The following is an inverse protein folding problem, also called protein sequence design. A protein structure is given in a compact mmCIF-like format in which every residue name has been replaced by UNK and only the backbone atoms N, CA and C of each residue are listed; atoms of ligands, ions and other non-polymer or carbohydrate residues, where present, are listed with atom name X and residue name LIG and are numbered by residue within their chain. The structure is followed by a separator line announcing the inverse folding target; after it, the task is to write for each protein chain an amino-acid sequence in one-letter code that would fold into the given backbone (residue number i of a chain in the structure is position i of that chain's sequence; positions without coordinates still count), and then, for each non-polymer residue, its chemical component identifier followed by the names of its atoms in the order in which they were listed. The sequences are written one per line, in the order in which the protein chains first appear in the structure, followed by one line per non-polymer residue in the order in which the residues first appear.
data_IF_248506120224
#
_entry.id   IF_248506120224
#
_cell.length_a   1.000
_cell.length_b   1.000
_cell.length_c   1.000
_cell.angle_alpha   90.00
_cell.angle_beta   90.00
_cell.angle_gamma   90.00
#
_symmetry.space_group_name_H-M   'P 1'
#
loop_
_entity.id
_entity.type
_entity.pdbx_description
1 polymer ?
#
# COMPACT_ATOMS: atom_id res chain seq x y z
N UNK A 1 -11.90 -36.03 -10.00
CA UNK A 1 -11.15 -34.94 -10.09
C UNK A 1 -10.52 -33.92 -9.45
N UNK A 2 -9.52 -33.63 -9.47
CA UNK A 2 -9.11 -32.21 -8.31
C UNK A 2 -9.95 -30.89 -9.12
N UNK A 3 -10.76 -30.20 -8.20
CA UNK A 3 -11.13 -29.20 -8.74
C UNK A 3 -9.93 -28.23 -8.93
N UNK A 4 -9.64 -26.94 -9.87
CA UNK A 4 -8.54 -25.94 -9.56
C UNK A 4 -8.62 -25.70 -7.99
N UNK A 5 -7.48 -24.89 -8.13
CA UNK A 5 -7.61 -24.35 -6.78
C UNK A 5 -8.29 -22.80 -7.34
N UNK A 6 -9.37 -22.00 -6.36
CA UNK A 6 -9.37 -20.74 -6.58
C UNK A 6 -8.70 -19.66 -6.60
N UNK A 7 -9.26 -18.64 -7.07
CA UNK A 7 -7.94 -17.77 -7.10
C UNK A 7 -7.33 -17.06 -5.73
N UNK A 8 -6.43 -16.54 -6.10
CA UNK A 8 -5.45 -16.19 -4.84
C UNK A 8 -5.95 -14.97 -4.44
N UNK A 9 -6.15 -14.36 -3.26
CA UNK A 9 -6.63 -12.93 -3.33
C UNK A 9 -5.68 -12.06 -2.14
N UNK A 10 -5.66 -10.66 -2.83
CA UNK A 10 -5.37 -9.73 -1.85
C UNK A 10 -6.76 -9.11 -1.47
N UNK A 11 -6.55 -8.42 0.04
CA UNK A 11 -7.50 -8.18 0.70
C UNK A 11 -7.09 -7.21 1.72
N UNK A 12 -8.01 -5.81 1.40
CA UNK A 12 -7.51 -4.38 2.18
C UNK A 12 -8.11 -3.60 2.72
N UNK A 13 -8.14 -2.76 3.48
CA UNK A 13 -9.12 -2.13 4.45
C UNK A 13 -8.95 -1.07 3.49
N UNK A 14 -10.22 0.11 3.76
CA UNK A 14 -10.52 1.48 2.62
C UNK A 14 -9.70 2.28 3.32
N UNK A 15 -8.19 2.55 3.80
CA UNK A 15 -7.48 3.86 3.86
C UNK A 15 -7.04 4.22 2.94
N UNK A 16 -7.52 5.15 1.98
CA UNK A 16 -6.96 5.35 0.61
C UNK A 16 -6.88 6.84 0.62
N UNK A 17 -5.98 7.37 -0.48
CA UNK A 17 -5.72 8.80 -0.61
C UNK A 17 -5.19 9.74 0.55
N UNK A 18 -5.49 9.28 1.77
CA UNK A 18 -4.84 10.22 2.43
C UNK A 18 -5.13 9.84 4.25
N UNK A 19 -4.52 10.25 5.08
CA UNK A 19 -5.25 10.37 6.59
C UNK A 19 -5.57 11.52 6.64
N UNK A 20 -6.79 11.41 7.49
CA UNK A 20 -6.82 12.57 8.55
C UNK A 20 -5.98 12.19 9.98
N UNK A 21 -5.15 13.05 10.53
CA UNK A 21 -4.32 12.71 12.28
C UNK A 21 -4.88 13.06 13.14
N UNK A 22 -6.20 12.31 13.47
CA UNK A 22 -7.09 12.53 14.62
C UNK A 22 -7.12 11.42 15.49
N UNK A 23 -7.54 10.97 16.66
CA UNK A 23 -7.66 10.23 17.09
C UNK A 23 -9.06 9.25 16.80
N UNK A 24 -9.56 9.63 16.19
CA UNK A 24 -10.94 9.36 15.87
C UNK A 24 -10.68 8.25 14.63
N UNK A 25 -10.05 9.10 13.57
CA UNK A 25 -9.69 8.45 12.19
C UNK A 25 -8.70 6.80 12.71
N UNK A 26 -7.63 7.83 13.10
CA UNK A 26 -6.98 5.99 13.87
C UNK A 26 -7.95 5.45 14.28
N UNK A 27 -8.92 5.22 15.39
CA UNK A 27 -9.41 4.17 16.11
C UNK A 27 -10.52 3.11 14.75
N UNK A 28 -10.80 4.21 13.84
CA UNK A 28 -11.52 3.57 12.98
C UNK A 28 -10.79 2.94 11.61
N UNK A 29 -9.90 3.32 11.65
CA UNK A 29 -8.75 2.48 10.65
C UNK A 29 -8.42 1.22 11.51
N UNK A 30 -8.07 1.13 12.72
CA UNK A 30 -7.51 -0.06 13.44
C UNK A 30 -8.72 -1.04 13.64
N UNK A 31 -10.19 -0.37 13.80
CA UNK A 31 -11.58 -1.05 13.69
C UNK A 31 -11.72 -1.90 12.28
N UNK A 32 -11.11 -1.21 11.26
CA UNK A 32 -11.70 -1.83 9.92
C UNK A 32 -10.37 -2.70 9.80
N UNK A 33 -9.05 -2.65 10.31
CA UNK A 33 -7.95 -3.41 10.38
C UNK A 33 -8.71 -5.22 10.99
N UNK A 34 -9.09 -5.17 12.44
CA UNK A 34 -9.70 -6.43 13.05
C UNK A 34 -10.76 -6.49 12.44
N UNK A 35 -11.70 -5.91 11.88
CA UNK A 35 -13.09 -6.67 11.27
C UNK A 35 -12.41 -7.17 9.90
N UNK A 36 -11.66 -6.67 9.45
CA UNK A 36 -11.20 -7.43 7.82
C UNK A 36 -10.41 -9.06 8.26
N UNK A 37 -9.79 -8.84 9.62
CA UNK A 37 -9.39 -10.30 9.42
C UNK A 37 -10.27 -11.15 10.27
N UNK A 38 -11.11 -10.53 10.95
CA UNK A 38 -11.85 -11.30 11.73
C UNK A 38 -12.73 -12.31 10.65
N UNK A 39 -13.44 -11.58 9.83
CA UNK A 39 -14.57 -11.70 8.67
C UNK A 39 -13.39 -12.74 7.82
N UNK A 40 -12.47 -12.22 7.37
CA UNK A 40 -11.73 -12.99 6.01
C UNK A 40 -10.66 -14.23 6.58
N UNK A 41 -10.19 -14.07 7.61
CA UNK A 41 -8.97 -15.04 8.10
C UNK A 41 -9.40 -16.38 7.86
N UNK A 42 -10.12 -16.75 7.49
CA UNK A 42 -10.75 -18.51 7.60
C UNK A 42 -11.01 -18.98 6.03
N UNK A 43 -10.49 -17.55 4.87
CA UNK A 43 -10.56 -17.88 3.62
C UNK A 43 -9.24 -18.22 3.04
N UNK A 44 -8.89 -19.78 2.75
CA UNK A 44 -7.58 -19.86 2.56
C UNK A 44 -7.16 -19.51 0.67
N UNK A 45 -7.74 -18.65 0.49
CA UNK A 45 -7.57 -17.75 -1.01
C UNK A 45 -7.09 -16.69 -0.54
N UNK A 46 -6.75 -15.89 0.39
CA UNK A 46 -6.48 -14.77 1.20
C UNK A 46 -4.96 -15.27 1.36
N UNK A 47 -4.27 -14.13 0.49
CA UNK A 47 -2.53 -14.25 0.75
C UNK A 47 -1.85 -12.91 1.62
N UNK A 48 -2.82 -11.89 1.62
CA UNK A 48 -2.37 -10.57 1.57
C UNK A 48 -3.20 -10.28 2.46
N UNK A 49 -2.87 -9.36 3.44
CA UNK A 49 -3.45 -8.17 4.18
C UNK A 49 -3.03 -6.85 3.76
N UNK A 50 -3.47 -5.66 3.10
CA UNK A 50 -3.46 -4.27 2.49
C UNK A 50 -3.75 -3.36 4.12
N UNK A 51 -2.72 -2.85 3.84
CA UNK A 51 -3.26 -2.07 5.18
C UNK A 51 -3.31 -0.65 4.37
N UNK A 52 -3.08 0.38 3.02
CA UNK A 52 -3.19 1.67 2.39
C UNK A 52 -3.33 1.41 0.77
N UNK A 53 -4.00 2.13 0.50
CA UNK A 53 -4.00 2.41 -1.05
C UNK A 53 -3.29 4.14 -1.67
N UNK A 54 -2.65 4.45 -1.91
CA UNK A 54 -2.51 5.77 -2.24
C UNK A 54 -2.80 6.90 -1.78
N UNK A 55 -2.06 6.70 -0.26
CA UNK A 55 -2.80 7.53 1.24
C UNK A 55 -1.45 8.62 1.27
N UNK A 56 -0.83 9.44 0.52
CA UNK A 56 0.11 10.19 0.19
C UNK A 56 -0.59 10.97 -1.16
N UNK A 57 -1.44 10.52 -2.20
CA UNK A 57 -1.42 11.61 -3.42
C UNK A 57 -2.02 12.33 -3.28
N UNK A 58 -3.11 12.80 -2.15
CA UNK A 58 -3.45 14.41 -1.79
C UNK A 58 -2.50 15.26 -1.38
N UNK A 59 -1.55 15.14 -1.23
CA UNK A 59 -0.54 15.85 -0.26
C UNK A 59 -0.09 17.18 -1.39
N UNK A 60 0.14 16.35 -2.86
CA UNK A 60 0.52 17.79 -3.74
C UNK A 60 -0.89 18.44 -4.12
N UNK A 61 -1.89 18.33 -3.19
CA UNK A 61 -2.98 19.57 -3.28
C UNK A 61 -3.16 20.40 -2.04
N UNK A 62 -1.83 19.90 -1.04
CA UNK A 62 -2.94 20.39 0.16
C UNK A 62 -1.64 21.57 1.01
N UNK A 63 -1.05 22.39 0.29
CA UNK A 63 -0.20 23.53 -0.37
C UNK A 63 0.86 23.33 1.39
N UNK A 64 1.42 21.89 1.49
CA UNK A 64 2.08 22.05 2.91
C UNK A 64 3.12 22.55 2.70
N UNK A 65 3.99 23.40 4.05
CA UNK A 65 5.09 24.10 4.11
C UNK A 65 6.34 22.34 4.22
N UNK A 66 7.01 22.58 3.99
CA UNK A 66 8.24 21.41 4.41
C UNK A 66 7.89 20.76 5.88
N UNK A 67 7.97 21.88 6.49
CA UNK A 67 7.54 21.31 8.36
C UNK A 67 6.58 20.24 8.26
N UNK A 68 5.52 20.90 7.80
CA UNK A 68 4.24 20.36 8.22
C UNK A 68 4.17 18.63 6.95
N UNK A 69 4.91 18.79 5.92
CA UNK A 69 4.50 17.81 5.15
C UNK A 69 6.11 16.49 6.18
N UNK A 70 6.77 17.05 6.93
CA UNK A 70 7.22 16.13 7.69
C UNK A 70 6.86 15.33 8.51
N UNK A 71 5.77 16.36 9.17
CA UNK A 71 5.08 15.89 10.38
C UNK A 71 3.60 15.35 9.82
N UNK A 72 3.62 15.34 8.61
CA UNK A 72 2.42 14.52 8.05
C UNK A 72 2.70 13.16 7.89
N UNK A 73 4.18 13.03 7.45
CA UNK A 73 4.49 11.99 6.73
C UNK A 73 5.02 10.97 8.34
N UNK A 74 5.20 11.39 8.99
CA UNK A 74 5.40 10.87 10.42
C UNK A 74 4.09 10.39 11.14
N UNK A 75 2.80 10.86 10.61
CA UNK A 75 1.64 10.85 11.08
C UNK A 75 0.92 9.43 10.47
N UNK A 76 1.16 9.63 8.97
CA UNK A 76 0.92 8.58 7.95
C UNK A 76 1.51 7.44 8.56
N UNK A 77 2.64 7.46 8.47
CA UNK A 77 3.65 6.20 8.50
C UNK A 77 3.24 5.50 10.31
N UNK A 78 3.52 6.65 10.91
CA UNK A 78 3.10 5.50 12.67
C UNK A 78 1.59 4.91 12.34
N UNK A 79 0.68 5.56 11.71
CA UNK A 79 -0.80 4.92 11.92
C UNK A 79 -0.69 3.39 10.60
N UNK A 80 0.20 3.15 9.83
CA UNK A 80 0.22 2.62 8.27
C UNK A 80 1.03 0.94 9.17
N UNK A 81 2.07 1.44 10.00
CA UNK A 81 2.87 0.31 10.67
C UNK A 81 2.28 0.16 11.91
N UNK A 82 1.06 0.55 12.50
CA UNK A 82 0.56 0.12 13.71
C UNK A 82 -0.51 -0.85 12.84
N UNK A 83 -0.71 -0.81 11.41
CA UNK A 83 -2.15 -1.59 10.97
C UNK A 83 -1.07 -2.79 10.48
N UNK A 84 0.16 -2.53 9.85
CA UNK A 84 0.95 -3.80 9.80
C UNK A 84 1.39 -4.98 10.88
N UNK A 85 1.93 -4.12 11.94
CA UNK A 85 2.18 -4.94 12.88
C UNK A 85 0.88 -5.85 13.55
N UNK A 86 -0.18 -4.60 13.13
CA UNK A 86 -1.55 -5.54 14.18
C UNK A 86 -1.46 -6.97 13.25
N UNK A 87 -1.57 -7.04 11.59
CA UNK A 87 -1.94 -8.11 10.67
C UNK A 87 -0.76 -8.75 10.85
N UNK A 88 -0.06 -8.75 11.27
CA UNK A 88 1.48 -9.58 11.53
C UNK A 88 1.73 -10.36 12.62
N UNK A 89 0.90 -9.42 13.82
CA UNK A 89 0.96 -10.27 15.13
C UNK A 89 -0.21 -11.61 15.16
N UNK A 90 -1.13 -10.69 14.52
CA UNK A 90 -2.98 -11.42 14.60
C UNK A 90 -2.95 -12.73 13.76
N UNK A 91 -2.62 -12.88 12.56
CA UNK A 91 -1.91 -13.86 11.43
C UNK A 91 -1.06 -13.65 10.94
N UNK A 92 0.26 -14.29 11.55
CA UNK A 92 1.60 -14.48 10.86
C UNK A 92 1.80 -15.38 9.23
N UNK A 93 0.50 -16.45 9.65
CA UNK A 93 0.50 -17.28 8.16
C UNK A 93 0.38 -16.47 6.89
N UNK A 94 -0.23 -15.12 6.86
CA UNK A 94 -0.68 -13.73 5.53
C UNK A 94 0.67 -13.28 5.78
N UNK A 95 0.43 -12.33 4.18
CA UNK A 95 1.93 -11.37 4.13
C UNK A 95 1.21 -10.29 4.21
N UNK A 96 1.72 -9.10 4.40
CA UNK A 96 1.38 -7.85 4.65
C UNK A 96 1.55 -7.30 3.51
N UNK A 97 1.14 -6.16 3.33
CA UNK A 97 1.31 -5.33 1.63
C UNK A 97 -0.01 -3.97 1.70
N UNK A 98 0.75 -3.12 0.92
CA UNK A 98 -0.07 -2.02 0.50
C UNK A 98 0.15 -1.68 -0.89
N UNK A 99 -0.29 -0.71 -1.68
CA UNK A 99 -0.02 -0.15 -2.65
C UNK A 99 -0.05 1.62 -2.75
N UNK A 100 1.60 1.71 -3.58
CA UNK A 100 1.55 3.15 -3.86
C UNK A 100 1.54 4.13 -5.07
N UNK A 101 1.52 4.95 -5.61
CA UNK A 101 0.97 5.32 -6.95
C UNK A 101 2.47 5.40 -7.24
N UNK A 102 3.03 5.95 -8.13
CA UNK A 102 4.72 6.14 -8.82
C UNK A 102 5.56 7.48 -8.46
N UNK A 103 5.47 7.47 -7.69
CA UNK A 103 6.00 8.99 -6.16
C UNK A 103 7.29 8.24 -5.64
N UNK A 104 8.03 7.47 -5.89
CA UNK A 104 8.86 6.69 -5.48
C UNK A 104 9.73 7.48 -3.83
N UNK A 105 10.17 8.32 -4.39
CA UNK A 105 11.26 9.47 -4.13
C UNK A 105 9.91 9.48 -2.80
N UNK A 106 8.95 10.06 -3.02
CA UNK A 106 7.79 10.51 -1.61
C UNK A 106 7.48 9.70 -0.83
N UNK A 107 7.75 8.08 -1.37
CA UNK A 107 7.33 6.82 -0.04
C UNK A 107 8.19 6.78 0.46
N UNK A 108 9.23 6.47 0.00
CA UNK A 108 10.84 6.19 0.60
C UNK A 108 11.13 7.76 1.41
N UNK A 109 10.97 8.70 0.96
CA UNK A 109 11.07 10.06 2.20
C UNK A 109 9.97 9.83 3.23
N UNK A 110 8.87 9.36 3.13
CA UNK A 110 8.00 9.30 4.49
C UNK A 110 8.41 7.59 5.16
N UNK A 111 9.80 6.80 4.48
CA UNK A 111 9.37 5.91 5.54
C UNK A 111 8.91 4.22 5.00
N UNK A 112 7.80 4.81 4.32
CA UNK A 112 6.52 4.20 3.87
C UNK A 112 6.82 2.50 3.64
N UNK A 113 7.85 2.53 2.31
CA UNK A 113 8.87 1.35 1.67
C UNK A 113 9.17 0.39 2.51
N UNK A 114 9.48 0.24 3.78
CA UNK A 114 9.87 -0.96 4.64
C UNK A 114 8.47 -1.15 5.77
N UNK A 115 7.61 -1.04 5.40
CA UNK A 115 6.60 -1.08 6.22
C UNK A 115 6.47 -2.18 5.79
N UNK A 116 5.58 -3.05 4.55
CA UNK A 116 4.68 -3.79 4.23
C UNK A 116 6.61 -5.21 3.79
N UNK A 117 5.64 -6.48 3.87
CA UNK A 117 6.78 -7.27 3.76
C UNK A 117 6.24 -7.72 1.67
N UNK A 118 5.49 -7.03 1.52
CA UNK A 118 5.57 -7.26 -0.10
C UNK A 118 4.80 -5.76 -0.54
N UNK A 119 5.44 -4.36 -0.66
CA UNK A 119 4.99 -3.63 -1.47
C UNK A 119 3.97 -3.56 -2.73
N UNK A 120 3.14 -3.65 -3.16
CA UNK A 120 2.34 -3.12 -4.70
C UNK A 120 2.94 -1.55 -4.89
N UNK A 121 2.34 -1.13 -6.16
CA UNK A 121 2.75 -0.52 -7.07
C UNK A 121 1.52 0.18 -8.32
N UNK A 122 0.58 1.01 -7.71
CA UNK A 122 -0.01 1.13 -9.27
C UNK A 122 1.18 2.11 -10.13
N UNK A 123 1.05 1.73 -11.44
CA UNK A 123 2.02 2.44 -12.19
C UNK A 123 1.22 2.56 -13.64
N UNK A 124 1.05 3.99 -14.41
CA UNK A 124 -0.04 3.96 -15.12
C UNK A 124 0.71 4.43 -16.07
N UNK A 125 2.50 4.45 -16.78
CA UNK A 125 2.94 5.00 -17.61
C UNK A 125 2.60 4.66 -19.34
N UNK A 126 2.54 5.41 -19.69
CA UNK A 126 2.26 5.55 -21.02
C UNK A 126 0.67 5.96 -21.02
N UNK A 127 -0.24 5.92 -20.22
CA UNK A 127 -1.36 6.83 -19.55
C UNK A 127 -1.68 7.85 -19.04
N UNK A 128 -1.21 7.98 -17.71
CA UNK A 128 -1.36 9.50 -16.93
C UNK A 128 0.31 9.96 -16.48
N UNK A 129 1.18 8.47 -16.59
CA UNK A 129 2.55 9.11 -16.23
C UNK A 129 3.45 9.11 -17.71
N UNK A 130 4.23 10.20 -18.56
CA UNK A 130 4.91 9.70 -19.62
C UNK A 130 5.84 8.67 -19.78
N UNK A 131 6.33 8.08 -21.26
CA UNK A 131 6.98 7.05 -21.46
C UNK A 131 6.34 5.50 -20.73
N UNK A 132 6.00 4.79 -22.29
CA UNK A 132 5.76 3.80 -21.68
C UNK A 132 6.94 2.50 -21.17
N UNK A 133 8.14 3.02 -21.06
CA UNK A 133 9.46 2.18 -20.38
C UNK A 133 9.14 2.60 -18.96
N UNK A 134 8.38 3.36 -18.64
CA UNK A 134 8.38 4.18 -17.28
C UNK A 134 8.53 3.38 -15.93
N UNK A 135 7.56 2.00 -16.12
CA UNK A 135 6.93 1.62 -15.28
C UNK A 135 8.51 0.14 -14.96
N UNK A 136 9.39 -0.03 -16.20
CA UNK A 136 10.47 -1.05 -16.05
C UNK A 136 11.28 0.13 -15.33
N UNK A 137 11.86 1.02 -15.29
CA UNK A 137 12.62 2.44 -14.90
C UNK A 137 12.45 2.51 -13.49
N UNK A 138 10.94 2.16 -13.22
CA UNK A 138 10.84 2.08 -12.03
C UNK A 138 11.00 1.11 -10.85
N UNK A 139 10.70 0.11 -11.69
CA UNK A 139 10.81 -1.79 -11.07
C UNK A 139 12.35 -2.09 -10.87
N UNK A 140 12.90 -1.54 -11.95
CA UNK A 140 14.59 -1.62 -12.05
C UNK A 140 14.81 -0.98 -10.67
N UNK A 141 14.47 0.70 -10.91
CA UNK A 141 15.28 1.30 -9.82
C UNK A 141 14.71 0.91 -7.99
N UNK A 142 13.65 0.19 -7.81
CA UNK A 142 13.61 -0.36 -6.42
C UNK A 142 13.88 -1.52 -6.62
N UNK A 143 14.23 -2.42 -7.70
CA UNK A 143 14.87 -3.41 -7.46
C UNK A 143 15.96 -3.11 -6.70
N UNK A 144 16.92 -2.22 -7.29
CA UNK A 144 18.65 -1.67 -7.24
C UNK A 144 18.49 -1.47 -5.55
N UNK A 145 17.61 -0.70 -5.07
CA UNK A 145 17.44 0.01 -4.04
C UNK A 145 17.27 -0.76 -2.76
N UNK A 146 15.86 -1.62 -3.06
CA UNK A 146 15.45 -2.68 -2.35
C UNK A 146 15.50 -4.08 -2.71
N UNK A 147 16.68 -4.52 -2.98
CA UNK A 147 17.34 -5.94 -4.16
C UNK A 147 16.34 -7.42 -2.72
N UNK A 148 16.32 -7.40 -1.71
CA UNK A 148 15.90 -8.15 -1.04
C UNK A 148 14.38 -8.58 -0.59
N UNK A 149 13.50 -7.36 -1.06
CA UNK A 149 12.04 -7.51 -0.97
C UNK A 149 11.43 -7.90 -2.05
N UNK A 150 10.14 -8.83 -2.37
CA UNK A 150 9.52 -8.91 -3.73
C UNK A 150 8.86 -7.54 -3.30
N UNK A 151 8.27 -7.18 -4.91
CA UNK A 151 7.32 -6.11 -5.48
C UNK A 151 6.15 -7.07 -6.04
N UNK A 152 4.84 -6.45 -6.13
CA UNK A 152 3.88 -6.51 -6.58
C UNK A 152 3.31 -5.22 -7.64
N UNK A 153 2.71 -5.19 -9.18
CA UNK A 153 2.13 -4.49 -10.09
C UNK A 153 0.63 -5.15 -9.23
N UNK A 154 0.12 -3.85 -8.29
CA UNK A 154 -1.58 -3.62 -7.91
C UNK A 154 -2.25 -3.42 -9.01
N UNK A 155 -1.73 -2.01 -9.87
CA UNK A 155 -2.29 -1.32 -10.49
C UNK A 155 -1.97 -1.05 -11.88
N UNK A 156 -2.37 -0.99 -13.28
CA UNK A 156 -1.64 -1.02 -14.17
C UNK A 156 -2.87 -0.60 -15.36
N UNK A 157 -2.73 0.05 -16.48
CA UNK A 157 -4.18 0.43 -17.54
C UNK A 157 -3.91 1.34 -18.28
N UNK A 158 -4.81 1.42 -19.31
CA UNK A 158 -4.87 2.57 -19.64
C UNK A 158 -6.46 2.67 -20.15
N UNK A 159 -7.48 4.03 -20.34
CA UNK A 159 -9.08 3.67 -20.94
C UNK A 159 -8.84 3.77 -22.30
N UNK A 160 -9.99 2.52 -22.82
CA UNK A 160 -10.24 2.57 -24.10
C UNK A 160 -11.51 2.99 -24.26
N UNK A 161 -11.40 3.78 -25.33
CA UNK A 161 -12.86 4.61 -26.05
C UNK A 161 -13.35 3.55 -27.34
#
# INVERSE_FOLDING_TARGET
GVRPPGPDCYSEIQLVNEVTPTKEFHDVVMQLAHELVAQQRNHPSVFFWGSMNEVLITTYRKGFTPAQRTEYFVQVRELVREVDTFYREVDPSRLTSFAIHGDYNMYSEAGLLDIPQVPGMNLYYGWYEPKMDGAREFVERYHHDVPDRPLLMTEYGAGAD
#
